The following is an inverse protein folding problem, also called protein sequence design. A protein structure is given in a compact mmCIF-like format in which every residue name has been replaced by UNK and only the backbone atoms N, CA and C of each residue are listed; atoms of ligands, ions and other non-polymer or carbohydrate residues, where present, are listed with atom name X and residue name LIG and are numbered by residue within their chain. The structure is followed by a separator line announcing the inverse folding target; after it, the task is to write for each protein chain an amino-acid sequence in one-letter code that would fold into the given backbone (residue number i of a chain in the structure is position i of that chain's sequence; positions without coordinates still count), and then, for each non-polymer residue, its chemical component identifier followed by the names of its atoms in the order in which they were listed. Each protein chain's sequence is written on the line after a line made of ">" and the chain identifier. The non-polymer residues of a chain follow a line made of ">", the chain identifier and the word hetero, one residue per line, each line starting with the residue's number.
data_IF_642037344556
#
_entry.id   IF_642037344556
#
_cell.length_a   1.000
_cell.length_b   1.000
_cell.length_c   1.000
_cell.angle_alpha   90.00
_cell.angle_beta   90.00
_cell.angle_gamma   90.00
#
_symmetry.space_group_name_H-M   'P 1'
#
loop_
_entity.id
_entity.type
_entity.pdbx_description
1 polymer ?
#
# COMPACT_ATOMS: atom_id res chain seq x y z
N UNK A 1 2.25 18.06 -5.75
CA UNK A 1 3.83 18.70 -5.96
C UNK A 1 3.27 19.19 -4.28
N UNK A 2 4.81 18.85 -3.74
CA UNK A 2 5.16 19.21 -2.49
C UNK A 2 6.53 20.33 -2.72
N UNK A 3 6.35 21.10 -1.52
CA UNK A 3 7.38 22.38 -1.53
C UNK A 3 8.10 22.07 0.00
N UNK A 4 9.47 21.61 0.06
CA UNK A 4 9.69 22.15 1.71
C UNK A 4 11.28 22.55 1.77
N UNK A 5 11.63 23.28 2.79
CA UNK A 5 12.84 23.86 2.78
C UNK A 5 13.56 22.92 3.87
N UNK A 6 14.90 22.53 3.49
CA UNK A 6 15.40 21.40 3.92
C UNK A 6 16.10 22.07 5.78
N UNK A 7 15.42 21.76 6.95
CA UNK A 7 16.10 22.44 8.25
C UNK A 7 17.05 21.92 8.36
N UNK A 8 18.36 22.50 9.86
CA UNK A 8 19.17 22.48 9.53
C UNK A 8 19.76 21.09 10.48
N UNK A 9 18.77 20.60 10.77
CA UNK A 9 18.93 19.03 11.54
C UNK A 9 19.37 18.03 10.22
N UNK A 10 18.61 18.19 8.91
CA UNK A 10 18.98 17.22 8.07
C UNK A 10 20.10 17.93 7.35
N UNK A 11 20.89 18.80 7.86
CA UNK A 11 22.30 18.94 7.34
C UNK A 11 23.13 17.96 6.40
N UNK A 12 23.58 17.91 5.31
CA UNK A 12 24.22 17.12 5.19
C UNK A 12 24.22 15.31 5.15
N UNK A 13 22.70 15.09 5.01
CA UNK A 13 22.04 14.19 4.90
C UNK A 13 21.64 13.78 3.82
N UNK A 14 21.25 12.39 2.86
CA UNK A 14 21.44 11.82 1.65
C UNK A 14 19.78 12.57 1.29
N UNK A 15 19.08 12.94 0.21
CA UNK A 15 18.14 13.13 -0.04
C UNK A 15 16.89 12.64 0.38
N UNK A 16 17.22 11.31 0.17
CA UNK A 16 16.03 10.24 0.16
C UNK A 16 16.07 10.22 1.81
N UNK A 17 16.67 10.00 2.70
CA UNK A 17 16.26 9.96 3.82
C UNK A 17 16.04 11.43 4.72
N UNK A 18 16.18 12.13 3.89
CA UNK A 18 15.90 14.03 4.40
C UNK A 18 14.50 13.47 4.12
N UNK A 19 13.67 13.38 2.35
CA UNK A 19 12.55 13.46 2.61
C UNK A 19 11.76 12.69 3.56
N UNK A 20 12.35 11.37 3.64
CA UNK A 20 11.43 10.74 4.28
C UNK A 20 11.66 11.03 6.05
N UNK A 21 11.80 11.73 6.02
CA UNK A 21 12.11 12.11 7.54
C UNK A 21 11.21 13.38 7.84
N UNK A 22 10.59 14.57 6.52
CA UNK A 22 9.79 15.77 6.61
C UNK A 22 8.46 14.87 6.06
N UNK A 23 7.99 14.09 5.22
CA UNK A 23 6.81 13.47 4.62
C UNK A 23 6.66 12.25 5.58
N UNK A 24 5.75 12.02 6.89
CA UNK A 24 5.55 10.73 7.86
C UNK A 24 4.73 9.85 6.96
N UNK A 25 4.05 10.49 5.70
CA UNK A 25 3.72 9.79 4.34
C UNK A 25 4.01 8.66 3.48
N UNK A 26 5.08 9.07 3.95
CA UNK A 26 6.04 8.16 2.82
C UNK A 26 7.48 7.37 3.00
N UNK A 27 7.27 6.51 2.36
CA UNK A 27 8.71 5.50 2.82
C UNK A 27 9.24 5.58 2.25
N UNK A 28 10.72 4.98 2.72
CA UNK A 28 12.05 5.33 2.45
C UNK A 28 12.45 4.75 0.90
N UNK A 29 11.91 3.18 0.70
CA UNK A 29 11.78 2.75 -0.65
C UNK A 29 10.98 3.87 -1.44
N UNK A 30 9.67 3.98 -1.47
CA UNK A 30 9.29 5.51 -2.31
C UNK A 30 9.95 6.63 -2.50
N UNK A 31 10.43 7.11 -0.97
CA UNK A 31 11.53 8.42 -1.46
C UNK A 31 12.62 8.47 -2.28
N UNK A 32 13.53 7.39 -2.21
CA UNK A 32 14.58 6.53 -2.72
C UNK A 32 13.91 6.57 -4.59
N UNK A 33 12.74 5.87 -4.66
CA UNK A 33 12.56 5.28 -5.94
C UNK A 33 12.12 7.14 -6.77
N UNK A 34 11.19 7.94 -6.13
CA UNK A 34 11.16 9.29 -6.25
C UNK A 34 12.08 9.71 -7.42
N UNK A 35 13.35 9.83 -6.67
CA UNK A 35 14.71 10.18 -6.71
C UNK A 35 14.82 9.88 -8.05
N UNK A 36 15.26 8.61 -8.24
CA UNK A 36 15.99 7.89 -9.41
C UNK A 36 14.66 8.12 -10.24
N UNK A 37 13.43 8.31 -10.20
CA UNK A 37 12.35 8.48 -11.09
C UNK A 37 12.28 9.67 -11.73
N UNK A 38 12.90 10.76 -11.37
CA UNK A 38 12.87 12.53 -11.62
C UNK A 38 11.81 13.36 -10.75
N UNK A 39 11.36 12.66 -9.33
CA UNK A 39 10.35 13.65 -9.13
C UNK A 39 10.84 14.41 -7.85
N UNK A 40 11.99 14.31 -7.72
CA UNK A 40 12.87 15.60 -6.88
C UNK A 40 13.35 16.29 -7.35
N UNK A 41 13.38 17.68 -7.58
CA UNK A 41 14.05 18.97 -7.80
C UNK A 41 14.68 20.17 -6.40
N UNK A 42 15.83 20.55 -6.90
CA UNK A 42 16.23 21.35 -6.21
C UNK A 42 15.75 22.61 -6.91
N UNK A 43 15.58 23.17 -5.85
CA UNK A 43 14.91 24.76 -6.13
C UNK A 43 16.10 25.62 -6.14
N UNK A 44 16.37 26.43 -7.27
CA UNK A 44 17.69 27.33 -6.55
C UNK A 44 16.90 29.03 -7.81
N UNK A 45 16.65 29.81 -6.91
CA UNK A 45 16.79 31.30 -7.84
C UNK A 45 15.77 31.29 -9.08
N UNK A 46 14.42 30.30 -8.82
CA UNK A 46 13.37 29.97 -9.49
C UNK A 46 13.41 29.10 -10.96
N UNK A 47 15.00 28.54 -11.22
CA UNK A 47 15.29 27.40 -11.74
C UNK A 47 14.90 25.97 -10.70
N UNK A 48 14.41 25.00 -11.64
CA UNK A 48 14.25 23.45 -10.95
C UNK A 48 16.05 22.69 -11.58
N UNK A 49 16.35 22.02 -11.13
CA UNK A 49 17.60 21.16 -10.82
C UNK A 49 16.60 19.73 -10.68
N UNK A 50 16.77 18.61 -11.64
CA UNK A 50 16.12 17.54 -11.12
C UNK A 50 17.25 16.81 -10.49
N UNK A 51 17.11 16.20 -9.29
CA UNK A 51 18.23 14.81 -8.58
C UNK A 51 17.69 13.72 -8.71
N UNK A 52 18.34 12.79 -9.63
CA UNK A 52 18.22 11.35 -9.72
C UNK A 52 19.19 10.46 -9.18
N UNK A 53 20.23 10.96 -8.14
CA UNK A 53 20.86 10.63 -7.32
C UNK A 53 20.43 10.35 -5.90
N UNK A 54 20.01 9.20 -5.30
CA UNK A 54 19.63 9.03 -4.11
C UNK A 54 21.06 9.52 -3.21
N UNK A 55 21.73 9.46 -3.33
CA UNK A 55 22.62 9.56 -2.41
C UNK A 55 23.58 11.02 -2.27
N UNK A 56 22.67 11.71 -3.37
CA UNK A 56 22.95 13.38 -3.12
C UNK A 56 22.75 14.16 -1.63
N UNK A 57 23.48 14.95 -0.95
CA UNK A 57 23.64 15.40 -0.01
C UNK A 57 22.84 16.44 0.10
N UNK A 58 21.88 16.56 0.48
CA UNK A 58 21.28 18.13 0.89
C UNK A 58 22.06 19.02 2.34
N UNK A 59 21.33 20.19 1.63
CA UNK A 59 21.99 21.69 2.16
C UNK A 59 21.12 22.25 3.24
N UNK A 60 21.28 22.67 4.70
CA UNK A 60 20.27 23.48 5.31
C UNK A 60 19.88 24.73 4.03
N UNK A 61 18.90 24.61 4.04
CA UNK A 61 17.45 26.09 3.24
C UNK A 61 17.54 25.89 2.01
N UNK A 62 18.33 24.27 1.39
CA UNK A 62 17.91 23.66 0.10
C UNK A 62 16.28 23.77 -0.17
N UNK A 63 16.05 24.47 -1.16
CA UNK A 63 14.56 24.53 -1.20
C UNK A 63 14.17 23.32 -2.38
N UNK A 64 13.46 22.01 -1.57
CA UNK A 64 12.79 20.83 -2.72
C UNK A 64 11.59 20.78 -3.05
N UNK A 65 11.08 20.36 -4.07
CA UNK A 65 10.19 20.78 -4.77
C UNK A 65 10.04 18.71 -5.10
N UNK A 66 8.87 18.19 -4.51
CA UNK A 66 8.36 16.79 -4.67
C UNK A 66 7.41 16.88 -5.82
N UNK A 67 7.43 16.11 -6.83
CA UNK A 67 6.50 15.45 -7.60
C UNK A 67 5.90 13.98 -7.35
N UNK A 68 5.08 13.95 -5.90
CA UNK A 68 4.15 12.83 -5.29
C UNK A 68 3.53 12.13 -6.41
N UNK A 69 4.26 11.44 -7.19
CA UNK A 69 3.34 10.50 -8.32
C UNK A 69 2.44 9.58 -7.60
N UNK A 70 0.97 9.97 -7.17
CA UNK A 70 0.77 8.92 -6.47
C UNK A 70 0.62 7.33 -7.39
N UNK A 71 1.58 6.50 -6.40
CA UNK A 71 1.13 4.93 -6.63
C UNK A 71 0.18 4.68 -6.84
N UNK A 72 -0.34 4.00 -7.72
CA UNK A 72 -1.65 3.32 -7.34
C UNK A 72 -1.33 2.74 -5.96
N UNK A 73 -1.81 3.03 -4.91
CA UNK A 73 -2.53 2.16 -3.64
C UNK A 73 -3.56 1.03 -4.49
N UNK A 74 -2.69 -0.67 -4.01
CA UNK A 74 -3.33 -1.52 -4.64
C UNK A 74 -4.66 -1.33 -4.99
N UNK A 75 -4.79 -1.47 -5.91
CA UNK A 75 -6.08 -0.90 -6.38
C UNK A 75 -6.82 -2.04 -5.47
N UNK A 76 -8.18 -1.00 -5.09
CA UNK A 76 -8.94 -1.66 -4.86
C UNK A 76 -9.64 -3.53 -5.80
N UNK A 77 -9.14 -4.31 -5.28
CA UNK A 77 -9.62 -5.55 -5.29
C UNK A 77 -10.71 -5.79 -6.22
N UNK A 78 -10.81 -5.53 -7.75
CA UNK A 78 -12.19 -5.67 -8.09
C UNK A 78 -12.65 -7.39 -8.63
N UNK A 79 -13.80 -7.66 -7.96
CA UNK A 79 -13.98 -9.09 -8.37
C UNK A 79 -14.32 -9.06 -10.19
N UNK A 80 -13.60 -10.30 -9.90
CA UNK A 80 -13.51 -10.95 -11.59
C UNK A 80 -14.10 -12.51 -11.62
N UNK A 81 -15.25 -12.96 -12.38
CA UNK A 81 -15.67 -13.90 -12.84
C UNK A 81 -14.87 -14.95 -13.65
N UNK A 82 -13.71 -15.49 -12.23
CA UNK A 82 -12.33 -16.37 -13.17
C UNK A 82 -13.00 -18.06 -12.67
N UNK A 83 -12.49 -19.34 -13.20
CA UNK A 83 -12.65 -20.20 -13.23
C UNK A 83 -11.71 -20.71 -12.02
N UNK A 84 -12.43 -20.96 -10.80
CA UNK A 84 -11.87 -21.71 -9.45
C UNK A 84 -12.17 -23.25 -9.55
N UNK A 85 -11.05 -24.18 -9.35
CA UNK A 85 -11.08 -25.43 -8.93
C UNK A 85 -10.95 -25.36 -7.65
N UNK A 86 -12.24 -25.73 -6.88
CA UNK A 86 -12.16 -25.60 -5.17
C UNK A 86 -12.07 -27.31 -5.31
N UNK A 87 -11.15 -27.91 -4.50
CA UNK A 87 -11.11 -29.09 -4.08
C UNK A 87 -11.84 -29.37 -2.51
N UNK A 88 -11.68 -28.24 -1.79
CA UNK A 88 -12.26 -28.17 -0.06
C UNK A 88 -12.63 -27.02 0.22
N UNK A 89 -14.15 -26.89 0.89
CA UNK A 89 -13.93 -25.25 1.41
C UNK A 89 -15.25 -25.80 2.41
N UNK A 90 -15.37 -25.18 3.29
CA UNK A 90 -15.99 -25.21 4.96
C UNK A 90 -16.31 -23.40 4.98
N UNK A 91 -16.59 -23.64 6.76
CA UNK A 91 -16.74 -22.03 7.41
C UNK A 91 -15.60 -21.76 7.85
N UNK A 92 -14.39 -22.24 7.20
CA UNK A 92 -12.92 -21.97 8.05
C UNK A 92 -12.04 -21.77 7.29
N UNK A 93 -12.13 -22.64 5.94
CA UNK A 93 -11.08 -22.52 4.43
C UNK A 93 -11.52 -22.95 3.76
N UNK A 94 -10.72 -22.52 2.32
CA UNK A 94 -11.04 -23.10 1.14
C UNK A 94 -9.53 -23.77 0.82
N UNK A 95 -9.68 -24.73 0.09
CA UNK A 95 -8.61 -25.42 -0.67
C UNK A 95 -9.28 -25.84 -1.98
N UNK A 96 -7.61 -24.68 -3.45
CA UNK A 96 -8.43 -24.89 -4.21
C UNK A 96 -6.71 -25.23 -5.37
N UNK A 97 -7.26 -25.36 -6.20
CA UNK A 97 -6.11 -25.72 -7.34
C UNK A 97 -5.77 -25.03 -8.24
N UNK A 98 -4.95 -23.97 -7.40
CA UNK A 98 -4.79 -23.16 -8.51
C UNK A 98 -4.47 -23.34 -10.63
N UNK A 99 -4.57 -22.69 -11.23
CA UNK A 99 -4.56 -22.63 -12.48
C UNK A 99 -2.64 -22.86 -12.78
N UNK A 100 -2.20 -23.04 -13.50
CA UNK A 100 -0.36 -22.90 -14.27
C UNK A 100 -0.97 -21.63 -14.75
N UNK A 101 0.34 -20.47 -14.13
CA UNK A 101 0.44 -19.24 -14.60
C UNK A 101 -0.78 -18.10 -13.88
N UNK A 102 -1.44 -18.75 -12.88
CA UNK A 102 -2.54 -17.85 -12.78
C UNK A 102 -1.51 -17.26 -10.84
N UNK A 103 -1.97 -16.13 -10.84
CA UNK A 103 -0.67 -15.34 -10.12
C UNK A 103 -1.73 -15.42 -8.35
N UNK A 104 -1.42 -15.24 -7.52
CA UNK A 104 -2.09 -15.31 -6.00
C UNK A 104 -2.69 -13.93 -5.85
N UNK A 105 -1.98 -13.45 -5.69
CA UNK A 105 -1.70 -11.64 -5.37
C UNK A 105 -1.74 -10.72 -6.27
N UNK A 106 -2.77 -9.84 -6.77
CA UNK A 106 -2.18 -8.83 -6.97
C UNK A 106 -0.52 -8.46 -7.16
N UNK A 107 0.09 -8.09 -8.02
CA UNK A 107 1.63 -7.54 -7.72
C UNK A 107 1.44 -6.93 -9.04
N UNK A 108 2.90 -6.63 -9.20
CA UNK A 108 3.40 -5.70 -10.50
C UNK A 108 3.65 -6.59 -11.21
N UNK A 109 2.72 -6.16 -12.64
CA UNK A 109 2.89 -7.15 -13.91
C UNK A 109 1.25 -8.19 -13.98
N UNK A 110 1.31 -7.99 -12.82
CA UNK A 110 -0.19 -9.13 -12.52
C UNK A 110 -1.49 -8.34 -11.79
N UNK A 111 -2.02 -7.24 -12.04
CA UNK A 111 -2.55 -6.21 -10.86
C UNK A 111 -4.00 -7.09 -10.85
N UNK A 112 -4.83 -7.72 -11.93
CA UNK A 112 -5.72 -8.17 -12.03
C UNK A 112 -5.54 -9.89 -12.49
N UNK A 113 -6.95 -10.61 -13.16
CA UNK A 113 -6.67 -12.17 -13.22
C UNK A 113 -6.14 -13.06 -12.21
N UNK A 114 -5.85 -12.89 -11.28
CA UNK A 114 -5.30 -13.33 -9.54
C UNK A 114 -6.32 -14.49 -8.93
N UNK A 115 -6.37 -15.18 -8.66
CA UNK A 115 -6.28 -15.95 -7.27
C UNK A 115 -7.81 -14.81 -6.73
N UNK A 116 -7.28 -14.21 -6.04
CA UNK A 116 -7.46 -13.06 -5.04
C UNK A 116 -8.82 -12.50 -5.70
N UNK A 117 -8.74 -12.05 -7.27
CA UNK A 117 -9.94 -11.24 -8.13
C UNK A 117 -10.93 -12.58 -7.83
N UNK A 118 -10.60 -14.02 -7.95
CA UNK A 118 -11.88 -14.63 -8.25
C UNK A 118 -12.22 -14.99 -7.21
N UNK A 119 -11.60 -14.82 -6.23
CA UNK A 119 -12.34 -15.03 -4.92
C UNK A 119 -12.97 -13.75 -4.30
N UNK A 120 -12.89 -13.00 -4.51
CA UNK A 120 -13.76 -11.62 -4.39
C UNK A 120 -14.66 -11.67 -5.29
N UNK A 121 -14.92 -12.56 -6.26
CA UNK A 121 -16.04 -13.16 -7.03
C UNK A 121 -16.67 -14.14 -6.73
N UNK A 122 -16.16 -15.33 -6.16
CA UNK A 122 -16.56 -16.26 -5.48
C UNK A 122 -17.41 -16.12 -3.89
N UNK A 123 -16.66 -15.55 -3.25
CA UNK A 123 -16.80 -15.27 -1.70
C UNK A 123 -18.59 -15.26 -1.20
N UNK A 124 -18.89 -14.35 -2.17
CA UNK A 124 -20.35 -13.28 -1.24
C UNK A 124 -21.54 -14.72 -2.13
N UNK A 125 -20.84 -15.46 -2.78
CA UNK A 125 -21.99 -16.44 -3.38
C UNK A 125 -21.51 -18.09 -2.97
N UNK A 126 -20.54 -18.12 -2.23
CA UNK A 126 -20.13 -19.16 -1.36
C UNK A 126 -21.61 -19.44 -0.57
N UNK A 127 -21.41 -21.13 0.05
CA UNK A 127 -22.44 -21.32 0.61
C UNK A 127 -22.27 -21.09 1.95
N UNK A 128 -20.82 -20.70 2.50
CA UNK A 128 -19.97 -20.54 4.01
C UNK A 128 -20.18 -19.08 4.47
N UNK A 129 -20.42 -18.00 3.41
CA UNK A 129 -20.87 -16.68 3.58
C UNK A 129 -19.75 -15.70 2.87
N UNK A 130 -19.74 -14.53 3.31
CA UNK A 130 -19.09 -13.97 3.12
C UNK A 130 -17.76 -13.32 3.41
N UNK A 131 -17.06 -14.00 3.03
CA UNK A 131 -15.46 -13.39 3.07
C UNK A 131 -14.95 -12.16 3.17
N UNK A 132 -14.70 -11.67 4.19
CA UNK A 132 -13.80 -10.08 3.73
C UNK A 132 -12.60 -10.32 3.13
N UNK A 133 -11.58 -9.77 2.24
CA UNK A 133 -10.44 -9.97 1.80
C UNK A 133 -9.54 -9.09 2.34
N UNK A 134 -8.47 -9.50 3.69
CA UNK A 134 -8.07 -9.10 4.52
C UNK A 134 -6.29 -8.63 3.67
N UNK A 135 -5.79 -7.53 3.41
CA UNK A 135 -4.65 -7.39 3.53
C UNK A 135 -3.79 -7.95 4.58
N UNK A 136 -2.52 -8.30 4.45
CA UNK A 136 -1.69 -8.47 5.70
C UNK A 136 -1.04 -7.39 6.34
N UNK A 137 -1.98 -7.02 7.82
CA UNK A 137 -1.55 -6.32 8.63
C UNK A 137 -2.78 -5.56 8.97
N UNK A 138 -3.90 -5.27 8.24
CA UNK A 138 -5.04 -4.68 8.74
C UNK A 138 -5.96 -5.38 9.89
N UNK A 139 -6.19 -4.94 10.63
CA UNK A 139 -7.15 -5.72 11.84
C UNK A 139 -8.46 -5.44 11.16
N UNK A 140 -9.00 -7.10 11.17
CA UNK A 140 -10.77 -6.85 10.74
C UNK A 140 -11.41 -6.61 11.50
N UNK A 141 -12.47 -5.66 11.08
CA UNK A 141 -13.33 -4.48 11.19
C UNK A 141 -14.63 -5.16 11.83
N UNK A 142 -14.54 -6.85 11.55
CA UNK A 142 -15.56 -7.30 12.35
C UNK A 142 -15.81 -8.32 13.57
N UNK A 143 -14.48 -8.36 14.20
CA UNK A 143 -14.43 -8.73 15.48
C UNK A 143 -14.85 -7.74 16.84
N UNK A 144 -15.61 -7.23 16.52
CA UNK A 144 -16.49 -6.32 17.73
C UNK A 144 -17.44 -7.74 18.11
N UNK A 145 -17.17 -8.85 18.89
CA UNK A 145 -17.18 -9.54 19.53
C UNK A 145 -18.25 -8.91 20.66
N UNK A 146 -19.96 -9.16 20.72
CA UNK A 146 -20.85 -8.43 21.60
C UNK A 146 -20.71 -9.32 22.78
N UNK A 147 -20.06 -8.87 23.88
CA UNK A 147 -20.14 -9.44 25.31
C UNK A 147 -21.18 -8.58 25.87
N UNK A 148 -22.47 -9.20 25.54
CA UNK A 148 -23.59 -9.00 26.46
C UNK A 148 -23.26 -8.85 27.95
N UNK A 149 -23.01 -7.71 28.60
CA UNK A 149 -22.85 -7.34 29.68
C UNK A 149 -24.16 -8.16 30.48
N UNK A 150 -24.37 -9.26 31.39
CA UNK A 150 -25.37 -9.83 32.09
C UNK A 150 -25.50 -8.22 33.25
N UNK A 151 -26.76 -7.80 32.84
CA UNK A 151 -27.05 -6.90 33.65
C UNK A 151 -28.00 -7.53 34.86
N UNK A 152 -27.17 -8.32 35.76
CA UNK A 152 -28.05 -8.79 37.16
C UNK A 152 -28.12 -6.98 38.23
N UNK A 153 -29.36 -7.11 37.80
CA UNK A 153 -30.23 -6.32 38.92
C UNK A 153 -31.61 -7.11 39.73
N UNK A 154 -31.79 -7.47 40.39
CA UNK A 154 -32.88 -8.14 41.46
C UNK A 154 -32.92 -9.30 42.01
N UNK A 155 -32.40 -9.40 43.28
CA UNK A 155 -33.49 -9.57 44.59
C UNK A 155 -32.26 -8.86 45.77
#
# INVERSE_FOLDING_TARGET
>A
VRYFTVPPELHNKRIDAAIAKVDDGLSRSVCGKMVIDGNVALMNDGQATVIDRKSFKVSKGDELRLTIVKTRELSEIVAQELPLSILFEDEHMIVLNKAAGMVVHPAVGNWDGTVVNALAYYLPRSAYGKGDILEAGEPSSSLQTSEKLHDDTDV
#
